data_IF_034359624424
#
_entry.id   IF_034359624424
#
_cell.length_a   1.000
_cell.length_b   1.000
_cell.length_c   1.000
_cell.angle_alpha   90.00
_cell.angle_beta   90.00
_cell.angle_gamma   90.00
#
_symmetry.space_group_name_H-M   'P 1'
#
loop_
_entity.id
_entity.type
_entity.pdbx_description
1 polymer ?
#
# COMPACT_ATOMS: atom_id res chain seq x y z
N UNK A 1 -24.89 -35.03 -51.81
CA UNK A 1 -24.72 -34.86 -50.46
C UNK A 1 -23.35 -34.10 -50.11
N UNK A 2 -22.13 -34.78 -50.49
CA UNK A 2 -21.01 -34.85 -49.78
C UNK A 2 -20.46 -33.15 -50.29
N UNK A 3 -20.66 -32.42 -50.97
CA UNK A 3 -20.38 -31.05 -51.90
C UNK A 3 -21.08 -30.17 -50.41
N UNK A 4 -22.18 -30.32 -50.17
CA UNK A 4 -22.82 -29.42 -48.76
C UNK A 4 -22.20 -29.59 -47.79
N UNK A 5 -21.60 -30.63 -47.37
CA UNK A 5 -20.72 -30.61 -45.90
C UNK A 5 -19.77 -29.92 -45.88
N UNK A 6 -18.86 -29.93 -47.34
CA UNK A 6 -17.82 -28.93 -47.07
C UNK A 6 -17.42 -27.69 -47.18
N UNK A 7 -18.71 -27.04 -47.75
CA UNK A 7 -18.79 -25.80 -47.73
C UNK A 7 -19.05 -25.34 -45.91
N UNK A 8 -19.59 -26.26 -45.41
CA UNK A 8 -20.52 -25.85 -43.83
C UNK A 8 -19.26 -26.06 -43.28
N UNK A 9 -18.46 -27.31 -43.14
CA UNK A 9 -17.07 -26.83 -42.80
C UNK A 9 -16.27 -25.48 -42.96
N UNK A 10 -16.38 -25.14 -44.03
CA UNK A 10 -14.97 -24.24 -44.16
C UNK A 10 -15.76 -22.84 -43.67
N UNK A 11 -17.69 -22.48 -43.51
CA UNK A 11 -17.83 -21.60 -43.18
C UNK A 11 -17.72 -21.85 -41.67
N UNK A 12 -17.57 -23.08 -40.60
CA UNK A 12 -17.78 -23.13 -39.13
C UNK A 12 -16.37 -22.89 -39.15
N UNK A 13 -15.65 -23.12 -39.57
CA UNK A 13 -13.86 -22.76 -39.58
C UNK A 13 -13.57 -21.36 -39.48
N UNK A 14 -14.65 -20.45 -40.50
CA UNK A 14 -14.05 -18.97 -40.86
C UNK A 14 -14.35 -18.42 -39.52
N UNK A 15 -15.80 -19.04 -39.27
CA UNK A 15 -16.26 -17.76 -37.77
C UNK A 15 -15.95 -18.71 -36.93
N UNK A 16 -14.67 -19.42 -36.51
CA UNK A 16 -13.92 -19.77 -35.43
C UNK A 16 -12.69 -18.86 -35.68
N UNK A 17 -12.15 -18.70 -36.79
CA UNK A 17 -11.08 -17.46 -37.35
C UNK A 17 -11.27 -16.20 -37.13
N UNK A 18 -12.49 -15.77 -37.05
CA UNK A 18 -12.93 -14.25 -37.33
C UNK A 18 -13.13 -13.94 -35.34
N UNK A 19 -13.30 -14.90 -34.71
CA UNK A 19 -13.01 -14.73 -32.84
C UNK A 19 -12.04 -14.72 -32.21
N UNK A 20 -11.13 -14.65 -32.68
CA UNK A 20 -10.03 -14.17 -32.06
C UNK A 20 -9.76 -12.32 -31.60
N UNK A 21 -10.52 -12.20 -31.17
CA UNK A 21 -10.54 -11.29 -30.71
C UNK A 21 -8.57 -11.01 -30.04
N UNK A 22 -8.02 -10.10 -29.96
CA UNK A 22 -6.63 -10.31 -29.96
C UNK A 22 -6.43 -10.60 -28.58
N UNK A 23 -6.24 -11.53 -27.47
CA UNK A 23 -6.21 -11.64 -26.63
C UNK A 23 -4.47 -11.27 -26.32
N UNK A 24 -4.73 -10.21 -26.10
CA UNK A 24 -3.27 -8.91 -25.56
C UNK A 24 -2.80 -9.76 -24.56
N UNK A 25 -1.88 -10.62 -24.43
CA UNK A 25 -0.87 -10.94 -23.03
C UNK A 25 -0.46 -9.69 -22.21
N UNK A 26 -1.22 -9.27 -21.04
CA UNK A 26 -0.57 -8.35 -20.28
C UNK A 26 0.79 -8.17 -20.43
N UNK A 27 1.02 -6.78 -20.57
CA UNK A 27 2.75 -6.78 -20.58
C UNK A 27 2.93 -6.72 -19.03
N UNK A 28 3.99 -8.35 -18.61
CA UNK A 28 4.20 -8.34 -17.23
C UNK A 28 5.89 -7.60 -17.15
N UNK A 29 5.76 -6.74 -16.47
CA UNK A 29 7.27 -5.81 -15.92
C UNK A 29 7.33 -6.21 -14.37
N UNK A 30 8.68 -5.66 -14.56
CA UNK A 30 9.70 -5.71 -13.10
C UNK A 30 8.90 -4.16 -12.65
N UNK A 31 8.01 -3.98 -11.62
CA UNK A 31 7.89 -2.46 -11.33
C UNK A 31 8.90 -2.16 -9.94
N UNK A 32 9.07 -3.22 -8.82
CA UNK A 32 10.47 -2.48 -8.20
C UNK A 32 11.34 -3.84 -7.63
N UNK A 33 12.60 -3.95 -7.63
CA UNK A 33 13.95 -5.02 -6.75
C UNK A 33 14.61 -4.69 -5.93
N UNK A 34 15.24 -5.54 -4.89
CA UNK A 34 16.21 -5.40 -3.81
C UNK A 34 16.86 -5.78 -4.35
N UNK A 35 18.34 -6.08 -4.64
CA UNK A 35 19.50 -6.83 -4.64
C UNK A 35 20.11 -6.61 -3.71
N UNK A 36 20.93 -7.89 -3.12
CA UNK A 36 21.92 -8.15 -2.75
C UNK A 36 22.91 -9.39 -3.20
N UNK A 37 24.07 -8.78 -2.10
CA UNK A 37 25.27 -9.75 -2.80
C UNK A 37 25.04 -11.34 -2.64
N UNK A 38 23.84 -11.92 -2.38
CA UNK A 38 23.75 -13.15 -2.64
C UNK A 38 22.12 -13.27 -3.87
N UNK A 39 22.69 -14.10 -5.17
CA UNK A 39 21.53 -14.32 -5.73
C UNK A 39 20.52 -14.64 -5.43
N UNK A 40 20.28 -15.54 -4.49
CA UNK A 40 18.92 -16.32 -4.03
C UNK A 40 18.46 -15.37 -3.20
N UNK A 41 18.78 -14.17 -2.51
CA UNK A 41 18.09 -13.06 -1.68
C UNK A 41 17.57 -12.17 -2.54
N UNK A 42 17.74 -12.12 -4.19
CA UNK A 42 17.38 -10.99 -4.67
C UNK A 42 15.68 -11.32 -5.07
N UNK A 43 14.78 -10.15 -4.27
CA UNK A 43 13.15 -10.19 -4.76
C UNK A 43 12.97 -9.11 -5.79
N UNK A 44 11.97 -9.42 -6.84
CA UNK A 44 11.06 -8.93 -8.00
C UNK A 44 9.98 -9.08 -7.44
N UNK A 45 9.32 -7.51 -7.93
CA UNK A 45 8.15 -7.01 -7.91
C UNK A 45 7.27 -6.93 -8.98
N UNK A 46 6.62 -8.24 -9.83
CA UNK A 46 6.40 -7.86 -10.64
C UNK A 46 4.75 -7.66 -11.06
N UNK A 47 4.36 -7.09 -12.05
CA UNK A 47 2.47 -6.81 -12.43
C UNK A 47 2.61 -6.98 -13.97
N UNK A 48 1.28 -7.12 -13.88
CA UNK A 48 0.64 -7.29 -15.39
C UNK A 48 0.39 -5.60 -15.63
N UNK A 49 1.24 -4.62 -16.46
CA UNK A 49 0.42 -3.48 -16.88
C UNK A 49 -0.66 -3.14 -17.27
N UNK A 50 -1.63 -2.27 -17.64
CA UNK A 50 -3.00 -2.60 -17.94
C UNK A 50 -3.13 -1.30 -18.95
N UNK A 51 -2.50 -0.11 -18.27
CA UNK A 51 -2.12 1.19 -19.15
C UNK A 51 -0.88 1.57 -18.35
N UNK A 52 -0.47 3.23 -19.22
CA UNK A 52 0.51 3.76 -18.16
C UNK A 52 1.11 4.14 -16.59
N UNK A 53 -0.32 3.68 -16.12
CA UNK A 53 -0.22 4.20 -14.37
C UNK A 53 -0.75 3.06 -13.77
N UNK A 54 -1.38 2.03 -14.51
CA UNK A 54 -2.00 1.07 -14.04
C UNK A 54 -1.65 -0.81 -14.19
N UNK A 55 -1.31 -1.08 -12.64
CA UNK A 55 -0.85 -2.33 -12.73
C UNK A 55 -1.46 -3.28 -11.65
N UNK A 56 -1.66 -4.57 -12.41
CA UNK A 56 -2.20 -5.66 -11.14
C UNK A 56 -2.16 -6.93 -11.33
N UNK A 57 -2.63 -7.97 -10.92
CA UNK A 57 -2.23 -9.73 -10.82
C UNK A 57 -0.38 -9.81 -10.47
N UNK A 58 0.14 -8.86 -9.25
CA UNK A 58 0.91 -9.05 -8.91
C UNK A 58 1.64 -10.22 -8.75
N UNK A 59 2.85 -10.61 -8.37
CA UNK A 59 4.09 -11.52 -8.23
C UNK A 59 5.06 -11.20 -7.48
N UNK A 60 5.39 -11.69 -6.68
CA UNK A 60 6.67 -11.35 -5.26
C UNK A 60 7.86 -12.66 -6.11
N UNK A 61 8.74 -12.09 -6.78
CA UNK A 61 9.91 -13.46 -6.82
C UNK A 61 10.69 -13.38 -5.87
N UNK A 62 11.39 -14.46 -5.27
CA UNK A 62 12.72 -14.43 -4.39
C UNK A 62 13.89 -15.07 -5.43
N UNK A 63 14.58 -14.73 -5.02
CA UNK A 63 15.88 -15.09 -6.31
C UNK A 63 15.79 -14.79 -7.72
N UNK A 64 17.04 -14.90 -8.50
CA UNK A 64 17.27 -14.61 -9.77
C UNK A 64 16.80 -15.86 -10.81
N UNK A 65 16.35 -17.45 -10.10
CA UNK A 65 16.08 -18.45 -10.65
C UNK A 65 14.51 -18.50 -11.21
N UNK A 66 14.17 -17.72 -10.59
CA UNK A 66 12.26 -17.73 -10.67
C UNK A 66 11.44 -18.95 -9.84
N UNK A 67 12.25 -19.56 -9.25
CA UNK A 67 12.29 -20.81 -8.88
C UNK A 67 11.00 -20.47 -7.19
N UNK A 68 11.10 -19.33 -6.69
CA UNK A 68 10.67 -19.09 -5.20
C UNK A 68 9.38 -17.78 -6.25
N UNK A 69 8.09 -17.96 -6.10
CA UNK A 69 6.99 -17.19 -6.82
C UNK A 69 5.80 -17.27 -5.74
N UNK A 70 5.60 -16.08 -5.70
CA UNK A 70 4.28 -15.59 -4.75
C UNK A 70 3.53 -14.49 -5.57
N UNK A 71 1.79 -15.37 -5.87
CA UNK A 71 1.05 -14.67 -6.64
C UNK A 71 0.13 -14.19 -6.06
N UNK A 72 -0.47 -12.74 -6.67
CA UNK A 72 -0.84 -12.41 -5.69
C UNK A 72 -1.89 -11.59 -6.66
N UNK A 73 -3.05 -12.34 -7.44
CA UNK A 73 -4.06 -11.91 -8.58
C UNK A 73 -5.19 -10.67 -8.08
N UNK A 74 -5.19 -10.23 -6.50
CA UNK A 74 -6.14 -9.27 -6.19
C UNK A 74 -5.60 -8.12 -5.99
N UNK A 75 -4.42 -7.97 -5.98
CA UNK A 75 -3.38 -6.83 -5.69
C UNK A 75 -3.39 -5.96 -6.94
N UNK A 76 -3.31 -4.91 -7.03
CA UNK A 76 -3.71 -3.76 -7.57
C UNK A 76 -2.94 -2.50 -7.42
N UNK A 77 -2.28 -1.43 -7.88
CA UNK A 77 -2.04 -0.44 -8.09
C UNK A 77 -2.12 0.83 -8.65
N UNK A 78 -2.12 1.82 -8.44
CA UNK A 78 -2.38 3.24 -9.35
C UNK A 78 -0.98 3.68 -9.65
N UNK A 79 -1.44 5.29 -9.96
CA UNK A 79 -0.28 6.11 -10.63
C UNK A 79 0.89 5.98 -10.12
N UNK A 80 1.28 6.17 -8.63
CA UNK A 80 2.34 6.55 -7.74
C UNK A 80 3.01 4.77 -7.73
N UNK A 81 4.26 5.57 -7.30
CA UNK A 81 6.03 4.42 -6.84
C UNK A 81 5.39 3.72 -5.93
N UNK A 82 5.63 1.88 -6.54
CA UNK A 82 5.46 1.22 -5.20
C UNK A 82 7.08 1.04 -4.59
N UNK A 83 7.12 0.36 -3.37
CA UNK A 83 7.93 0.19 -2.31
C UNK A 83 8.42 -1.18 -2.35
N UNK A 84 9.24 -1.37 -1.82
CA UNK A 84 10.08 -3.02 -1.44
C UNK A 84 10.77 -2.64 -0.47
N UNK A 85 11.07 -3.72 0.27
CA UNK A 85 11.25 -3.32 1.97
C UNK A 85 11.99 -4.71 2.01
N UNK A 86 13.02 -4.74 2.53
CA UNK A 86 13.72 -6.41 3.62
C UNK A 86 14.18 -5.94 4.96
N UNK A 87 13.11 -6.79 6.09
CA UNK A 87 13.99 -6.41 6.97
C UNK A 87 13.37 -7.36 7.92
N UNK A 88 13.43 -7.79 9.48
CA UNK A 88 13.46 -8.72 10.77
C UNK A 88 12.11 -7.54 10.70
N UNK A 89 10.93 -7.69 10.69
CA UNK A 89 9.64 -7.39 11.28
C UNK A 89 9.51 -7.49 12.89
N UNK A 90 9.54 -9.08 12.61
CA UNK A 90 8.89 -9.75 14.01
C UNK A 90 9.96 -10.20 14.69
N UNK A 91 11.10 -9.91 14.69
CA UNK A 91 12.34 -10.24 15.34
C UNK A 91 12.88 -11.54 15.78
N UNK A 92 12.77 -12.36 14.72
CA UNK A 92 12.70 -14.03 14.66
C UNK A 92 14.49 -14.04 13.66
N UNK A 93 14.66 -13.17 13.62
CA UNK A 93 16.01 -13.39 12.51
C UNK A 93 16.07 -13.59 11.24
N UNK A 94 14.51 -14.31 10.31
CA UNK A 94 14.50 -14.19 9.54
C UNK A 94 14.14 -12.81 8.46
N UNK A 95 14.11 -12.66 7.61
CA UNK A 95 14.08 -11.55 6.35
C UNK A 95 11.99 -11.40 6.17
N UNK A 96 11.55 -10.49 6.35
CA UNK A 96 10.64 -10.34 5.87
C UNK A 96 10.54 -9.61 4.30
N UNK A 97 9.59 -9.58 3.66
CA UNK A 97 9.29 -9.16 2.27
C UNK A 97 8.03 -7.73 2.81
N UNK A 98 8.34 -6.52 2.33
CA UNK A 98 7.31 -5.71 2.52
C UNK A 98 7.11 -5.38 1.34
N UNK A 99 6.07 -4.78 0.59
CA UNK A 99 5.69 -4.36 -0.17
C UNK A 99 4.41 -2.79 0.02
N UNK A 100 4.74 -2.21 -0.50
CA UNK A 100 3.80 -0.89 -0.49
C UNK A 100 3.18 -1.04 -1.83
N UNK A 101 2.22 -0.79 -1.77
CA UNK A 101 1.49 -0.41 -3.27
C UNK A 101 0.74 0.94 -3.24
N UNK A 102 0.84 1.42 -4.33
CA UNK A 102 -0.08 2.80 -4.75
C UNK A 102 -1.88 2.59 -4.50
N UNK A 103 -2.52 1.83 -3.12
CA UNK A 103 -3.32 1.53 -3.23
C UNK A 103 -4.43 2.19 -2.48
N UNK A 104 -5.72 2.67 -2.25
CA UNK A 104 -5.76 3.11 -1.21
C UNK A 104 -6.66 2.06 -0.12
N UNK A 105 -6.68 1.20 -0.97
CA UNK A 105 -7.87 0.03 -0.02
C UNK A 105 -6.49 -0.86 1.07
N UNK A 106 -5.85 -1.09 0.17
CA UNK A 106 -5.01 -2.16 0.78
C UNK A 106 -3.47 -1.87 0.02
N UNK A 107 -2.99 -0.63 0.89
CA UNK A 107 -1.30 -0.40 0.23
C UNK A 107 -0.53 -1.20 0.83
N UNK A 108 -0.14 -1.95 1.77
CA UNK A 108 0.18 -2.39 2.40
C UNK A 108 0.51 -3.87 2.96
N UNK A 109 1.68 -4.85 2.06
CA UNK A 109 1.48 -6.31 2.46
C UNK A 109 2.75 -6.46 3.02
N UNK A 110 2.84 -7.73 3.69
CA UNK A 110 3.74 -8.22 4.22
C UNK A 110 4.13 -10.01 4.10
N UNK A 111 5.42 -10.65 3.63
CA UNK A 111 5.59 -12.03 3.83
C UNK A 111 6.44 -11.57 4.74
N UNK A 112 6.01 -12.88 5.62
CA UNK A 112 6.61 -13.28 6.43
C UNK A 112 7.72 -14.79 6.39
N UNK A 113 8.86 -14.51 6.30
CA UNK A 113 9.65 -16.07 5.90
C UNK A 113 9.28 -16.74 7.41
N UNK A 114 8.80 -18.36 7.13
CA UNK A 114 8.78 -18.99 8.04
C UNK A 114 9.53 -19.90 8.32
N UNK A 115 10.68 -20.44 7.46
CA UNK A 115 11.94 -21.25 7.90
C UNK A 115 13.00 -20.34 6.96
N UNK A 116 13.77 -21.71 7.65
CA UNK A 116 15.29 -21.43 7.06
C UNK A 116 15.76 -22.93 6.79
N UNK A 117 16.55 -22.90 5.83
CA UNK A 117 17.14 -22.03 4.89
C UNK A 117 16.29 -21.13 3.52
N UNK A 118 15.11 -22.51 3.32
CA UNK A 118 14.36 -22.03 2.43
C UNK A 118 13.75 -20.83 2.23
N UNK A 119 13.42 -20.03 1.19
CA UNK A 119 12.70 -19.16 0.81
C UNK A 119 11.08 -19.39 1.05
N UNK A 120 10.69 -19.60 1.92
CA UNK A 120 9.25 -20.01 2.06
C UNK A 120 8.35 -18.77 2.72
N UNK A 121 7.72 -18.08 2.29
CA UNK A 121 7.11 -16.75 2.70
C UNK A 121 5.63 -17.06 2.74
N UNK A 122 5.07 -16.31 3.35
CA UNK A 122 3.52 -16.38 3.75
C UNK A 122 3.05 -14.98 4.20
N UNK A 123 2.40 -14.48 3.41
CA UNK A 123 1.41 -13.19 3.55
C UNK A 123 1.21 -12.75 4.81
N UNK A 124 0.96 -12.36 5.93
CA UNK A 124 0.36 -12.00 6.80
C UNK A 124 -0.41 -10.69 7.04
N UNK A 125 -1.65 -10.47 7.77
CA UNK A 125 -2.12 -9.35 7.56
C UNK A 125 -1.61 -7.95 8.66
N UNK A 126 -2.19 -7.02 7.71
CA UNK A 126 -1.39 -6.10 8.24
C UNK A 126 -3.20 -5.09 8.84
N UNK A 127 -2.96 -4.44 9.86
CA UNK A 127 -4.19 -3.82 10.50
C UNK A 127 -4.30 -2.60 9.25
N UNK A 128 -5.41 -1.90 8.81
CA UNK A 128 -5.37 -0.90 8.68
C UNK A 128 -5.25 0.58 9.20
N UNK A 129 -4.60 1.44 8.73
CA UNK A 129 -4.30 2.84 9.04
C UNK A 129 -6.14 3.08 9.79
N UNK A 130 -7.00 3.50 8.72
CA UNK A 130 -8.67 3.21 8.99
C UNK A 130 -8.66 2.90 10.05
N UNK A 131 -8.65 1.69 10.73
CA UNK A 131 -8.98 0.86 11.57
C UNK A 131 -8.60 0.87 12.96
N UNK A 132 -7.47 1.12 12.89
CA UNK A 132 -6.02 1.71 13.79
C UNK A 132 -6.89 3.22 14.88
N UNK A 133 -7.07 4.22 13.58
CA UNK A 133 -7.36 5.52 14.09
C UNK A 133 -8.73 5.44 14.79
N UNK A 134 -10.17 4.90 14.51
CA UNK A 134 -11.34 4.06 15.15
C UNK A 134 -11.02 3.98 16.49
N UNK A 135 -9.58 3.09 16.84
CA UNK A 135 -9.59 2.54 17.48
C UNK A 135 -8.73 3.48 18.77
N UNK A 136 -8.18 3.92 18.11
CA UNK A 136 -6.70 4.68 18.98
C UNK A 136 -6.57 5.84 18.94
N UNK A 137 -7.55 7.45 18.46
CA UNK A 137 -7.01 8.47 17.98
C UNK A 137 -8.39 8.62 18.32
N UNK A 138 -8.95 10.02 19.27
CA UNK A 138 -10.24 10.75 19.18
C UNK A 138 -9.64 12.08 18.88
N UNK A 139 -10.36 12.90 17.96
CA UNK A 139 -10.05 14.14 17.06
C UNK A 139 -11.09 15.25 17.39
N UNK A 140 -11.24 16.87 17.62
CA UNK A 140 -12.31 17.26 17.75
C UNK A 140 -11.59 18.38 17.33
N UNK A 141 -12.27 19.60 16.86
CA UNK A 141 -11.63 20.84 16.58
C UNK A 141 -13.01 21.20 17.40
N UNK A 142 -12.79 22.93 17.90
CA UNK A 142 -13.55 23.51 18.52
C UNK A 142 -13.22 24.97 18.40
N UNK A 143 -13.78 25.86 17.26
CA UNK A 143 -12.98 27.59 17.32
C UNK A 143 -11.89 27.07 16.58
N UNK A 144 -10.77 27.65 16.88
CA UNK A 144 -9.45 27.28 16.13
C UNK A 144 -8.57 26.28 16.71
N UNK A 145 -9.22 25.96 17.67
CA UNK A 145 -8.64 24.26 18.56
C UNK A 145 -8.43 22.79 18.10
N UNK A 146 -7.68 22.50 17.26
CA UNK A 146 -8.14 20.74 16.97
C UNK A 146 -7.16 19.79 18.57
N UNK A 147 -7.90 19.60 19.14
CA UNK A 147 -7.68 18.82 20.18
C UNK A 147 -7.69 17.16 19.61
N UNK A 148 -6.42 16.13 19.01
CA UNK A 148 -6.27 15.02 18.95
C UNK A 148 -5.66 14.19 20.00
N UNK A 149 -6.31 13.28 20.64
CA UNK A 149 -5.83 12.57 21.61
C UNK A 149 -5.83 11.11 21.19
N UNK A 150 -4.83 10.72 21.81
CA UNK A 150 -4.25 9.33 21.56
C UNK A 150 -3.65 8.39 23.26
N UNK A 151 -3.95 7.43 23.20
CA UNK A 151 -3.60 6.48 24.22
C UNK A 151 -2.45 7.26 25.27
N UNK A 152 -1.82 8.05 24.64
CA UNK A 152 -0.37 8.14 24.90
C UNK A 152 -0.18 9.68 25.87
N UNK A 153 -1.05 10.67 24.63
CA UNK A 153 -1.06 11.94 24.99
C UNK A 153 -2.04 12.80 24.12
N UNK A 154 -2.03 13.83 24.66
CA UNK A 154 -3.43 15.13 24.08
C UNK A 154 -2.28 15.71 23.66
N UNK A 155 -2.81 16.27 22.30
CA UNK A 155 -2.50 17.06 21.95
C UNK A 155 -3.53 18.54 21.12
N UNK A 156 -3.03 19.92 21.09
CA UNK A 156 -3.93 20.48 21.18
C UNK A 156 -3.35 21.59 19.97
N UNK A 157 -3.74 21.77 18.68
CA UNK A 157 -3.24 22.25 17.76
C UNK A 157 -4.00 23.57 17.82
N UNK A 158 -3.30 24.78 17.82
CA UNK A 158 -3.90 26.25 17.13
C UNK A 158 -3.64 26.20 15.61
N UNK A 159 -4.86 26.44 14.79
CA UNK A 159 -5.25 25.89 13.56
C UNK A 159 -4.59 27.70 13.01
N UNK A 160 -4.63 28.50 14.04
CA UNK A 160 -5.28 30.46 13.68
C UNK A 160 -3.62 30.92 12.40
N UNK A 161 -2.42 30.15 13.15
CA UNK A 161 -0.88 30.72 12.39
C UNK A 161 -1.30 29.78 10.77
N UNK A 162 -1.80 29.02 10.46
CA UNK A 162 -1.56 28.56 9.42
C UNK A 162 -2.50 29.05 8.16
N UNK A 163 -2.92 30.24 8.06
CA UNK A 163 -3.72 31.12 7.38
C UNK A 163 -4.46 30.43 6.53
N UNK A 164 -5.52 29.17 6.86
CA UNK A 164 -6.42 28.41 5.79
C UNK A 164 -7.43 29.46 5.40
N UNK A 165 -7.48 29.98 4.31
CA UNK A 165 -8.58 30.76 3.44
C UNK A 165 -9.88 30.78 3.34
N UNK A 166 -9.94 29.47 3.60
CA UNK A 166 -11.26 28.66 3.16
C UNK A 166 -11.62 27.96 4.03
N UNK A 167 -11.26 27.81 5.19
CA UNK A 167 -12.29 26.53 6.07
C UNK A 167 -13.36 27.92 6.22
N UNK A 168 -14.41 27.62 6.07
CA UNK A 168 -15.85 28.37 6.72
C UNK A 168 -15.38 28.39 7.90
N UNK A 169 -15.65 29.64 8.76
CA UNK A 169 -15.27 29.68 10.60
C UNK A 169 -15.94 28.25 11.27
N UNK A 170 -17.21 27.85 10.14
CA UNK A 170 -18.41 26.61 10.59
C UNK A 170 -17.33 25.16 10.50
N UNK A 171 -16.78 24.75 9.81
CA UNK A 171 -16.28 23.58 9.88
C UNK A 171 -15.89 23.29 10.67
N UNK A 172 -16.48 22.01 11.21
CA UNK A 172 -15.75 21.38 12.94
C UNK A 172 -15.25 20.11 12.41
N UNK A 173 -14.56 19.85 11.20
CA UNK A 173 -14.42 18.63 10.10
C UNK A 173 -12.51 18.30 10.76
N UNK A 174 -12.10 17.45 11.21
CA UNK A 174 -10.98 17.18 11.29
C UNK A 174 -10.83 15.89 11.10
N UNK A 175 -9.84 15.29 9.69
CA UNK A 175 -10.12 14.17 9.46
C UNK A 175 -8.74 13.59 8.99
N UNK A 176 -8.25 12.12 8.80
CA UNK A 176 -7.05 11.42 8.39
C UNK A 176 -7.39 11.55 6.69
N UNK A 177 -6.09 11.87 5.98
CA UNK A 177 -5.86 11.66 4.81
C UNK A 177 -5.11 10.50 4.66
N UNK A 178 -6.22 9.20 4.44
CA UNK A 178 -6.10 8.46 4.58
C UNK A 178 -5.38 8.18 2.87
N UNK A 179 -5.24 8.13 1.69
CA UNK A 179 -4.79 8.35 0.38
C UNK A 179 -3.67 8.93 0.31
N UNK A 180 -3.08 10.08 1.58
CA UNK A 180 -1.73 9.90 1.94
C UNK A 180 -1.08 9.42 2.69
N UNK A 181 -1.49 8.20 3.05
CA UNK A 181 -0.63 7.86 3.92
C UNK A 181 0.59 7.15 3.63
N UNK A 182 1.57 7.27 4.23
CA UNK A 182 3.27 6.84 3.50
C UNK A 182 3.54 5.61 4.15
N UNK A 183 4.10 5.07 3.84
CA UNK A 183 4.65 3.88 4.79
C UNK A 183 6.47 3.70 5.11
N UNK A 184 6.93 3.28 5.43
CA UNK A 184 8.18 3.37 5.88
C UNK A 184 8.99 2.03 6.67
N UNK A 185 9.94 1.41 6.70
CA UNK A 185 10.61 0.91 7.59
C UNK A 185 11.48 1.57 8.11
N UNK A 186 11.58 1.50 9.38
CA UNK A 186 12.56 2.08 10.63
C UNK A 186 12.67 1.56 11.65
N UNK A 187 14.44 0.98 11.65
CA UNK A 187 14.78 0.42 13.21
C UNK A 187 14.07 -1.08 12.71
N UNK A 188 13.85 -1.85 12.63
CA UNK A 188 13.24 -2.73 12.60
C UNK A 188 11.28 -2.77 12.80
N UNK A 189 10.82 -2.03 12.07
CA UNK A 189 9.33 -1.39 12.52
C UNK A 189 8.88 -0.96 11.54
N UNK A 190 7.63 -1.71 10.76
CA UNK A 190 7.08 -0.35 10.07
C UNK A 190 6.02 0.39 10.72
N UNK A 191 6.51 1.46 9.84
CA UNK A 191 5.93 3.00 10.55
C UNK A 191 4.69 3.30 9.55
N UNK A 192 3.82 4.07 9.83
CA UNK A 192 2.56 4.59 8.75
C UNK A 192 2.60 6.12 9.10
N UNK A 193 3.01 6.95 8.60
CA UNK A 193 2.55 8.73 8.45
C UNK A 193 1.00 8.85 7.87
N UNK A 194 0.33 8.87 8.83
CA UNK A 194 -0.93 9.79 7.71
C UNK A 194 -0.99 11.42 7.89
N UNK A 195 -1.39 12.08 7.39
CA UNK A 195 -1.61 13.98 7.28
C UNK A 195 -3.34 13.42 8.13
N UNK A 196 -3.24 14.48 8.64
CA UNK A 196 -4.45 15.05 9.65
C UNK A 196 -4.64 16.88 8.79
N UNK A 197 -5.97 16.66 8.76
CA UNK A 197 -6.50 17.57 7.64
C UNK A 197 -7.75 18.31 8.00
N UNK A 198 -7.45 19.32 8.38
CA UNK A 198 -8.99 20.60 9.10
C UNK A 198 -9.89 20.84 7.42
N UNK A 199 -9.22 21.10 6.23
CA UNK A 199 -9.92 21.31 5.08
C UNK A 199 -9.50 20.13 3.99
N UNK A 200 -9.70 20.29 2.96
CA UNK A 200 -8.92 19.67 1.52
C UNK A 200 -7.26 20.68 1.12
N UNK A 201 -6.57 20.02 1.11
CA UNK A 201 -5.71 20.64 1.86
C UNK A 201 -4.87 21.57 2.64
N UNK A 202 -5.65 21.51 4.09
CA UNK A 202 -5.05 22.22 4.92
C UNK A 202 -4.51 20.94 6.17
N UNK A 203 -3.33 20.83 5.75
CA UNK A 203 -2.96 19.67 6.86
C UNK A 203 -2.19 20.50 8.50
N UNK A 204 -2.34 20.30 9.21
CA UNK A 204 -1.15 20.77 10.44
C UNK A 204 -0.92 19.97 10.90
N UNK A 205 0.01 18.87 10.64
CA UNK A 205 0.94 17.95 10.83
C UNK A 205 0.47 15.82 10.34
N UNK A 206 0.90 15.31 11.04
CA UNK A 206 0.58 13.78 10.85
C UNK A 206 0.05 13.23 11.60
N UNK A 207 -0.03 12.00 11.89
CA UNK A 207 -0.53 10.35 13.08
C UNK A 207 0.91 9.81 12.66
N UNK A 208 1.52 9.68 13.41
CA UNK A 208 2.74 8.76 13.14
C UNK A 208 2.17 6.89 14.03
N UNK A 209 1.84 6.13 13.12
CA UNK A 209 1.39 4.72 13.34
C UNK A 209 2.79 3.89 13.41
N UNK A 210 3.12 2.84 14.90
CA UNK A 210 3.97 2.32 14.94
C UNK A 210 3.32 0.54 14.91
N UNK A 211 3.87 -0.09 14.11
CA UNK A 211 3.34 -1.51 14.21
C UNK A 211 3.92 -2.28 14.77
N UNK A 212 3.69 -3.49 15.16
CA UNK A 212 4.34 -4.64 16.06
C UNK A 212 3.39 -5.80 15.93
N UNK A 213 4.45 -6.93 15.59
CA UNK A 213 4.24 -8.45 15.39
C UNK A 213 2.89 -8.59 16.60
N UNK A 214 2.33 -9.31 16.79
CA UNK A 214 1.22 -9.51 17.95
C UNK A 214 1.22 -11.39 17.60
N UNK A 215 2.02 -12.48 17.30
CA UNK A 215 1.79 -13.80 16.37
C UNK A 215 0.94 -14.10 15.58
N UNK A 216 0.25 -13.04 14.78
CA UNK A 216 -0.61 -13.40 14.03
C UNK A 216 -0.67 -12.32 12.94
N UNK A 217 -0.45 -11.15 13.00
CA UNK A 217 -0.85 -9.95 12.61
C UNK A 217 0.07 -9.25 12.61
N UNK A 218 0.26 -7.93 12.21
CA UNK A 218 1.19 -6.80 12.58
C UNK A 218 -0.10 -5.86 12.86
N UNK A 219 -0.29 -5.08 13.84
CA UNK A 219 -1.11 -4.37 14.40
C UNK A 219 -0.39 -2.79 15.20
N UNK A 220 -1.31 -1.86 15.07
CA UNK A 220 -0.34 -0.52 15.66
C UNK A 220 -0.95 -0.64 17.20
N UNK A 221 0.65 -1.03 17.38
CA UNK A 221 0.66 -0.80 18.87
C UNK A 221 0.90 0.88 19.74
N UNK A 222 0.99 1.91 19.02
CA UNK A 222 1.34 2.93 19.57
C UNK A 222 0.66 4.28 18.04
N UNK A 223 0.31 5.20 18.65
CA UNK A 223 -0.18 6.50 17.97
C UNK A 223 0.58 7.57 18.19
N UNK A 224 1.58 8.44 17.64
CA UNK A 224 2.08 9.71 17.91
C UNK A 224 1.67 10.74 17.18
N UNK A 225 1.25 12.00 17.71
CA UNK A 225 0.91 12.84 16.75
C UNK A 225 2.53 13.82 16.62
N UNK A 226 2.79 14.51 15.44
CA UNK A 226 3.79 15.72 14.86
C UNK A 226 2.89 16.54 14.48
N UNK A 227 3.27 18.02 14.96
CA UNK A 227 2.40 18.92 14.30
C UNK A 227 3.43 19.61 13.05
N UNK A 228 2.83 20.02 11.71
CA UNK A 228 3.66 20.48 10.98
C UNK A 228 3.66 22.18 11.76
N UNK A 229 4.99 22.67 11.00
CA UNK A 229 5.28 24.25 11.04
C UNK A 229 4.33 25.15 10.43
N UNK A 230 3.76 25.80 10.42
CA UNK A 230 2.86 26.79 9.90
C UNK A 230 3.82 27.54 8.70
N UNK A 231 3.41 27.29 7.09
CA UNK A 231 4.44 28.01 6.25
C UNK A 231 4.10 29.59 6.59
N UNK A 232 4.95 30.36 6.75
CA UNK A 232 5.07 31.89 6.74
C UNK A 232 4.57 32.45 5.23
N UNK A 233 4.07 32.68 4.50
CA UNK A 233 3.56 32.83 2.99
C UNK A 233 3.56 34.37 3.59
N UNK A 234 5.11 35.11 3.15
CA UNK A 234 5.03 36.78 2.92
C UNK A 234 4.56 37.12 1.76
#
# INVERSE_FOLDING_TARGET
MIKSMSILIFYLMMFFAMSFENAYAAERVVVNSLHTDRWYNNVYLMADKIDWMTFRNFTVQVGDKGEDLYHFPKWESGKYDTYLFRDDLDGNKLTDVIIVLDNFQDPIHILNQVLEPYSVYKEVPVEPVNDAVKRLVRMKKEGNIVTIKTKQKTYKVNVKPFHYTTAKPSSTKVYIDLDETDYTVLNHKLIAEAPVLITIGGGIGYLKFTYGWNGSRYEVKSVSFKQDIPKQYD
#
